data_IF_279198385321
#
_entry.id   IF_279198385321
#
_cell.length_a   1.000
_cell.length_b   1.000
_cell.length_c   1.000
_cell.angle_alpha   90.00
_cell.angle_beta   90.00
_cell.angle_gamma   90.00
#
_symmetry.space_group_name_H-M   'P 1'
#
loop_
_entity.id
_entity.type
_entity.pdbx_description
1 polymer ?
#
# COMPACT_ATOMS: atom_id res chain seq x y z
N UNK A 1 -7.92 5.17 3.40
CA UNK A 1 -6.56 6.08 2.48
C UNK A 1 -6.33 5.49 1.24
N UNK A 2 -5.94 4.00 0.83
CA UNK A 2 -5.88 3.43 -0.48
C UNK A 2 -7.24 3.95 -1.69
N UNK A 3 -8.32 3.42 -1.15
CA UNK A 3 -9.66 3.99 -1.89
C UNK A 3 -9.32 5.68 -2.43
N UNK A 4 -9.48 6.50 -1.64
CA UNK A 4 -9.44 7.68 -1.97
C UNK A 4 -8.41 8.24 -2.17
N UNK A 5 -7.17 7.75 -2.03
CA UNK A 5 -5.83 8.05 -2.89
C UNK A 5 -5.72 7.91 -4.11
N UNK A 6 -6.37 6.34 -4.83
CA UNK A 6 -6.66 6.35 -6.17
C UNK A 6 -7.87 6.78 -6.51
N UNK A 7 -8.81 7.66 -6.05
CA UNK A 7 -10.09 7.02 -6.42
C UNK A 7 -11.04 6.28 -7.12
N UNK A 8 -10.80 5.01 -6.05
CA UNK A 8 -11.24 3.79 -6.46
C UNK A 8 -13.13 3.79 -5.64
N UNK A 9 -13.86 3.14 -6.96
CA UNK A 9 -15.18 3.42 -6.15
C UNK A 9 -15.85 4.59 -6.90
N UNK A 10 -15.47 5.28 -8.31
CA UNK A 10 -16.15 6.13 -8.50
C UNK A 10 -15.98 7.54 -8.13
N UNK A 11 -15.06 8.04 -7.13
CA UNK A 11 -14.77 9.11 -6.23
C UNK A 11 -12.84 9.86 -6.91
N UNK A 12 -12.41 10.86 -7.57
CA UNK A 12 -11.72 11.46 -7.45
C UNK A 12 -10.61 11.28 -6.77
N UNK A 13 -9.45 10.88 -7.35
CA UNK A 13 -8.06 10.53 -6.17
C UNK A 13 -7.69 11.29 -5.51
N UNK A 14 -7.83 11.51 -4.37
CA UNK A 14 -6.95 12.82 -3.58
C UNK A 14 -5.76 12.51 -2.96
N UNK A 15 -5.44 13.85 -2.77
CA UNK A 15 -3.54 13.59 -2.20
C UNK A 15 -3.82 13.74 -0.74
N UNK A 16 -2.25 13.39 -0.55
CA UNK A 16 -2.45 13.03 0.92
C UNK A 16 -2.40 14.21 1.86
N UNK A 17 -2.75 15.11 1.50
CA UNK A 17 -2.95 16.79 1.97
C UNK A 17 -3.99 16.73 2.39
N UNK A 18 -5.20 16.36 1.18
CA UNK A 18 -6.57 16.69 1.03
C UNK A 18 -6.81 15.37 2.20
N UNK A 19 -6.50 14.28 2.22
CA UNK A 19 -7.27 13.48 2.74
C UNK A 19 -6.05 13.22 4.36
N UNK A 20 -5.57 13.62 4.44
CA UNK A 20 -4.81 14.07 5.77
C UNK A 20 -5.86 15.59 6.54
N UNK A 21 -6.18 16.38 5.92
CA UNK A 21 -7.64 17.46 6.22
C UNK A 21 -8.86 16.81 6.12
N UNK A 22 -9.09 15.73 5.49
CA UNK A 22 -10.36 14.64 6.08
C UNK A 22 -10.07 14.28 7.29
N UNK A 23 -9.14 13.65 7.46
CA UNK A 23 -9.28 12.08 8.50
C UNK A 23 -8.51 13.15 9.73
N UNK A 24 -8.20 14.41 9.73
CA UNK A 24 -7.71 15.02 10.59
C UNK A 24 -5.92 14.33 11.12
N UNK A 25 -5.42 14.15 10.32
CA UNK A 25 -4.41 13.58 10.37
C UNK A 25 -3.14 14.93 9.52
N UNK A 26 -1.70 14.32 9.79
CA UNK A 26 -0.67 15.17 8.95
C UNK A 26 -0.49 14.50 7.57
N UNK A 27 -0.13 14.77 6.64
CA UNK A 27 -0.46 14.28 5.29
C UNK A 27 0.63 12.86 5.21
N UNK A 28 2.06 13.39 6.27
CA UNK A 28 3.12 12.54 6.46
C UNK A 28 2.33 10.98 7.09
N UNK A 29 1.30 11.01 7.76
CA UNK A 29 1.17 10.70 8.84
C UNK A 29 -0.10 9.62 7.43
N UNK A 30 -0.71 9.80 6.74
CA UNK A 30 -1.44 9.56 5.70
C UNK A 30 -0.28 8.48 4.84
N UNK A 31 0.84 9.13 4.91
CA UNK A 31 1.88 8.37 3.52
C UNK A 31 2.30 7.05 4.46
N UNK A 32 2.17 7.02 6.08
CA UNK A 32 3.00 6.07 6.63
C UNK A 32 1.62 4.71 6.69
N UNK A 33 0.34 5.11 6.52
CA UNK A 33 -0.93 4.13 6.41
C UNK A 33 -1.05 3.83 4.85
N UNK A 34 -0.68 4.38 4.04
CA UNK A 34 -1.15 4.15 2.79
C UNK A 34 0.09 2.95 2.68
N UNK A 35 1.33 3.47 2.89
CA UNK A 35 2.85 2.09 2.88
C UNK A 35 2.18 0.81 3.69
N UNK A 36 1.45 0.96 4.82
CA UNK A 36 1.17 0.06 5.85
C UNK A 36 -0.02 -0.87 4.85
N UNK A 37 -0.90 -0.49 4.36
CA UNK A 37 -2.10 -0.77 3.80
C UNK A 37 -2.04 -1.18 2.39
N UNK A 38 -0.40 -1.03 1.17
CA UNK A 38 0.37 -1.29 0.86
C UNK A 38 0.97 -2.48 0.34
N UNK A 39 1.92 -2.85 1.92
CA UNK A 39 2.35 -3.45 2.36
C UNK A 39 1.55 -4.79 2.79
N UNK A 40 0.57 -4.39 3.52
CA UNK A 40 -0.82 -5.52 3.44
C UNK A 40 -1.07 -6.16 2.19
N UNK A 41 -1.43 -5.65 1.37
CA UNK A 41 -2.11 -5.63 0.36
C UNK A 41 -1.40 -6.62 -0.66
N UNK A 42 0.43 -6.39 -0.41
CA UNK A 42 1.20 -7.34 -1.08
C UNK A 42 1.26 -8.84 -0.55
N UNK A 43 0.79 -9.22 0.28
CA UNK A 43 0.80 -10.77 0.89
C UNK A 43 0.14 -11.39 0.11
N UNK A 44 0.13 -12.40 -0.52
CA UNK A 44 -0.40 -13.49 -1.20
C UNK A 44 -1.86 -14.26 -1.07
N UNK A 45 -2.00 -13.81 0.56
CA UNK A 45 -3.24 -14.06 1.39
C UNK A 45 -4.31 -12.90 0.10
N UNK A 46 -3.96 -11.66 0.35
CA UNK A 46 -4.71 -10.45 -0.24
C UNK A 46 -4.51 -10.44 -1.88
N UNK A 47 -3.61 -10.48 -2.44
CA UNK A 47 -3.30 -10.13 -3.92
C UNK A 47 -3.03 -11.58 -4.98
N UNK A 48 -3.88 -12.68 -4.27
CA UNK A 48 -4.02 -13.81 -5.51
C UNK A 48 -4.86 -13.43 -6.26
N UNK A 49 -6.16 -13.37 -6.27
CA UNK A 49 -6.93 -12.55 -7.60
C UNK A 49 -6.69 -11.26 -8.44
N UNK A 50 -6.09 -10.45 -8.06
CA UNK A 50 -5.53 -9.23 -8.83
C UNK A 50 -3.88 -9.57 -9.09
N UNK A 51 -3.55 -10.50 -8.69
CA UNK A 51 -1.97 -11.31 -9.83
C UNK A 51 -2.38 -12.12 -10.36
N UNK A 52 -3.26 -12.77 -10.52
CA UNK A 52 -3.96 -13.99 -11.44
C UNK A 52 -4.52 -12.95 -12.86
N UNK A 53 -5.69 -12.20 -12.46
CA UNK A 53 -5.90 -11.24 -13.41
C UNK A 53 -4.73 -10.39 -14.55
N UNK A 54 -3.35 -10.52 -13.96
CA UNK A 54 -2.76 -9.77 -14.16
C UNK A 54 -1.71 -10.73 -15.22
N UNK A 55 -1.49 -11.78 -14.60
CA UNK A 55 -0.57 -13.12 -15.15
C UNK A 55 0.35 -12.73 -14.27
N UNK A 56 0.57 -12.35 -13.20
CA UNK A 56 1.81 -11.76 -12.02
C UNK A 56 1.41 -12.95 -10.89
N UNK A 57 1.48 -14.04 -10.80
CA UNK A 57 1.30 -15.17 -10.11
C UNK A 57 1.93 -16.02 -9.95
N UNK A 58 3.35 -16.33 -10.08
CA UNK A 58 4.75 -16.83 -10.21
C UNK A 58 4.90 -17.23 -8.74
N UNK A 59 5.80 -17.98 -8.65
CA UNK A 59 6.29 -17.99 -7.24
C UNK A 59 7.23 -16.28 -6.67
N UNK A 60 7.93 -16.30 -8.09
CA UNK A 60 9.25 -15.16 -8.30
C UNK A 60 8.31 -14.03 -7.94
N UNK A 61 7.17 -13.84 -8.38
CA UNK A 61 6.29 -12.60 -8.44
C UNK A 61 6.28 -12.26 -6.63
N UNK A 62 5.63 -13.55 -6.02
CA UNK A 62 5.58 -13.27 -4.51
C UNK A 62 6.85 -13.42 -3.97
N UNK A 63 7.82 -13.92 -4.11
CA UNK A 63 9.25 -13.59 -3.36
C UNK A 63 9.67 -12.08 -3.32
N UNK A 64 9.50 -11.39 -4.98
CA UNK A 64 10.02 -10.02 -5.23
C UNK A 64 8.84 -9.28 -4.08
N UNK A 65 7.43 -9.45 -3.96
CA UNK A 65 6.81 -8.37 -2.84
C UNK A 65 6.86 -8.68 -1.56
N UNK A 66 7.33 -9.94 -1.17
CA UNK A 66 8.18 -10.52 0.40
C UNK A 66 9.03 -9.48 0.28
N UNK A 67 10.00 -9.42 -0.67
CA UNK A 67 11.40 -8.74 0.02
C UNK A 67 11.27 -7.15 0.41
N UNK A 68 10.20 -6.52 -0.55
CA UNK A 68 9.77 -5.12 -0.90
C UNK A 68 9.22 -5.21 0.65
N UNK A 69 8.46 -5.56 1.53
CA UNK A 69 8.00 -6.17 2.51
C UNK A 69 8.74 -5.95 3.75
N UNK A 70 9.85 -6.66 3.35
CA UNK A 70 11.02 -6.95 4.48
C UNK A 70 11.79 -5.75 4.21
N UNK A 71 12.43 -5.17 3.51
CA UNK A 71 12.74 -4.19 3.09
C UNK A 71 12.36 -2.58 3.76
N UNK A 72 10.98 -2.39 3.56
CA UNK A 72 10.11 -1.38 4.10
C UNK A 72 10.53 -1.52 5.74
N UNK A 73 9.80 -2.72 6.34
CA UNK A 73 10.52 -3.30 7.62
C UNK A 73 11.35 -2.81 8.43
N UNK A 74 12.20 -3.17 7.84
CA UNK A 74 14.05 -3.19 7.92
C UNK A 74 14.08 -1.66 7.98
N UNK A 75 13.72 -0.58 7.11
CA UNK A 75 13.73 0.84 6.75
C UNK A 75 13.35 1.86 7.93
N UNK A 76 12.17 1.07 8.76
CA UNK A 76 11.64 1.64 9.82
C UNK A 76 12.01 1.45 11.16
N UNK A 77 12.61 0.35 11.06
CA UNK A 77 13.54 0.15 12.27
C UNK A 77 14.59 0.69 12.69
N UNK A 78 15.39 1.14 11.54
CA UNK A 78 16.75 2.43 11.57
C UNK A 78 16.46 3.55 11.43
N UNK A 79 14.99 3.73 11.82
CA UNK A 79 14.69 5.29 12.00
C UNK A 79 13.89 5.67 13.22
N UNK A 80 13.92 4.40 14.32
CA UNK A 80 13.59 4.09 15.83
C UNK A 80 15.36 4.29 16.42
#
# INVERSE_FOLDING_TARGET
>A
VVVGRFGLGAQPPCTLKELGQELGLSGERVRQLEQDALAWLRHPAHSWYLRHLLDKNTAADYRRALAQNAALRRARRKRR
#
